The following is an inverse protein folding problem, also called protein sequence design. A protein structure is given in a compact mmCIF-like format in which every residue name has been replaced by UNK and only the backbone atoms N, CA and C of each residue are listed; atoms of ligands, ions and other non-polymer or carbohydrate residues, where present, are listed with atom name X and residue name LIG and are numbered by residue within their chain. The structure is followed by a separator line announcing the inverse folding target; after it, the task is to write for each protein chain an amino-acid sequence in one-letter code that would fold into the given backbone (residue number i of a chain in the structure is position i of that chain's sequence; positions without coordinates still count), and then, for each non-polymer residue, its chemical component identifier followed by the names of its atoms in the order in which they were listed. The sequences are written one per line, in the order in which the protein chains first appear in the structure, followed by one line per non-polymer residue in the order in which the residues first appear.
data_IF_326658123727
#
_entry.id   IF_326658123727
#
_cell.length_a   1.000
_cell.length_b   1.000
_cell.length_c   1.000
_cell.angle_alpha   90.00
_cell.angle_beta   90.00
_cell.angle_gamma   90.00
#
_symmetry.space_group_name_H-M   'P 1'
#
loop_
_entity.id
_entity.type
_entity.pdbx_description
1 polymer ?
#
# COMPACT_ATOMS: atom_id res chain seq x y z
N UNK A 1 23.44 -14.60 12.96
CA UNK A 1 23.33 -15.25 11.61
C UNK A 1 21.62 -15.16 10.87
N UNK A 2 21.35 -13.96 10.31
CA UNK A 2 20.60 -13.65 9.66
C UNK A 2 20.29 -13.84 8.50
N UNK A 3 19.31 -14.93 8.12
CA UNK A 3 19.44 -16.03 6.93
C UNK A 3 19.26 -14.71 5.57
N UNK A 4 19.96 -14.63 4.65
CA UNK A 4 19.92 -14.02 3.34
C UNK A 4 18.34 -14.38 2.66
N UNK A 5 17.40 -14.99 2.99
CA UNK A 5 15.84 -15.49 2.03
C UNK A 5 15.16 -14.85 2.93
N UNK A 6 13.80 -14.64 2.30
CA UNK A 6 13.12 -13.39 3.05
C UNK A 6 12.18 -14.63 3.39
N UNK A 7 11.60 -14.76 4.73
CA UNK A 7 10.58 -15.67 4.96
C UNK A 7 9.20 -15.77 3.69
N UNK A 8 9.68 -16.74 3.90
CA UNK A 8 8.73 -17.41 2.22
C UNK A 8 7.42 -18.57 2.89
N UNK A 9 6.74 -17.60 2.95
CA UNK A 9 4.75 -18.53 2.96
C UNK A 9 4.51 -18.83 2.04
N UNK A 10 3.38 -20.07 2.20
CA UNK A 10 2.65 -20.56 1.08
C UNK A 10 1.02 -20.31 1.07
N UNK A 11 0.28 -19.87 0.28
CA UNK A 11 -0.72 -19.70 -0.05
C UNK A 11 -1.67 -21.07 0.13
N UNK A 12 -1.36 -22.16 -0.60
CA UNK A 12 -1.59 -23.37 -0.42
C UNK A 12 -0.45 -24.45 -0.24
N UNK A 13 -0.55 -24.41 1.39
CA UNK A 13 0.42 -25.21 2.32
C UNK A 13 0.07 -26.99 1.69
N UNK A 14 -1.31 -27.55 1.14
CA UNK A 14 -1.83 -28.84 0.99
C UNK A 14 -1.11 -28.96 -0.45
N UNK A 15 -0.92 -28.45 -1.62
CA UNK A 15 -0.29 -28.51 -2.73
C UNK A 15 1.23 -29.47 -2.35
N UNK A 16 1.41 -28.70 -1.47
CA UNK A 16 3.36 -30.11 -0.84
C UNK A 16 2.58 -30.85 -1.10
N UNK A 17 2.49 -31.82 -0.57
CA UNK A 17 1.92 -33.33 -0.65
C UNK A 17 2.12 -34.00 -2.47
N UNK A 18 1.45 -33.05 -2.82
CA UNK A 18 2.15 -33.99 -4.57
C UNK A 18 3.45 -33.45 -4.64
N UNK A 19 4.15 -33.14 -3.58
CA UNK A 19 5.96 -33.49 -3.98
C UNK A 19 6.40 -35.13 -3.62
N UNK A 20 4.89 -35.62 -2.89
CA UNK A 20 5.30 -36.99 -3.12
C UNK A 20 5.29 -37.37 -4.31
N UNK A 21 4.89 -37.26 -5.56
CA UNK A 21 4.54 -38.14 -6.11
C UNK A 21 6.33 -37.99 -7.51
N UNK A 22 6.71 -36.89 -6.84
CA UNK A 22 8.18 -36.91 -7.55
C UNK A 22 9.24 -38.25 -7.68
N UNK A 23 9.20 -39.04 -5.69
CA UNK A 23 9.74 -39.50 -5.66
C UNK A 23 9.44 -40.96 -6.14
N UNK A 24 8.39 -41.26 -6.17
CA UNK A 24 7.22 -42.47 -6.71
C UNK A 24 7.46 -43.09 -8.79
N UNK A 25 7.99 -41.06 -9.36
CA UNK A 25 8.14 -41.34 -10.36
C UNK A 25 9.48 -41.75 -10.92
N UNK A 26 10.26 -41.18 -9.87
CA UNK A 26 12.05 -41.89 -10.24
C UNK A 26 11.63 -43.50 -9.91
N UNK A 27 11.19 -44.02 -8.72
CA UNK A 27 11.15 -45.12 -8.84
C UNK A 27 10.27 -46.34 -9.55
N UNK A 28 9.34 -45.46 -10.49
CA UNK A 28 8.51 -46.01 -11.75
C UNK A 28 9.95 -46.28 -12.74
N UNK A 29 10.53 -44.92 -13.12
CA UNK A 29 11.55 -44.86 -14.11
C UNK A 29 12.60 -45.83 -14.02
N UNK A 30 12.94 -46.14 -12.97
CA UNK A 30 14.13 -47.28 -12.21
C UNK A 30 13.72 -48.33 -12.13
N UNK A 31 12.60 -48.59 -11.89
CA UNK A 31 11.74 -49.99 -12.73
C UNK A 31 11.80 -50.29 -13.76
N UNK A 32 11.06 -49.41 -14.22
CA UNK A 32 10.59 -49.44 -15.84
C UNK A 32 12.36 -49.94 -16.86
N UNK A 33 13.52 -49.02 -16.58
CA UNK A 33 14.71 -49.20 -17.04
C UNK A 33 15.33 -50.60 -16.41
N UNK A 34 15.02 -51.13 -15.06
CA UNK A 34 15.33 -52.27 -14.91
C UNK A 34 14.70 -53.68 -15.93
N UNK A 35 13.63 -53.06 -15.83
CA UNK A 35 12.20 -54.39 -16.57
C UNK A 35 13.17 -54.63 -17.82
N UNK A 36 13.62 -53.41 -18.77
CA UNK A 36 13.85 -53.16 -19.69
C UNK A 36 15.09 -53.93 -20.38
N UNK A 37 16.26 -54.35 -19.25
CA UNK A 37 17.40 -54.86 -19.43
C UNK A 37 17.48 -56.19 -18.88
N UNK A 38 16.16 -56.75 -18.57
CA UNK A 38 15.75 -58.33 -18.28
C UNK A 38 15.43 -58.77 -19.81
N UNK A 39 14.92 -57.70 -20.43
CA UNK A 39 14.05 -58.85 -21.82
C UNK A 39 15.03 -58.41 -22.77
N UNK A 40 16.03 -57.50 -22.62
CA UNK A 40 17.16 -57.35 -24.00
C UNK A 40 18.34 -58.73 -23.91
N UNK A 41 18.28 -59.83 -22.89
CA UNK A 41 19.07 -61.30 -22.92
C UNK A 41 18.44 -62.14 -23.52
N UNK A 42 17.71 -62.15 -24.53
CA UNK A 42 17.43 -62.92 -25.23
C UNK A 42 17.58 -63.43 -26.98
N UNK A 43 18.88 -62.45 -27.05
CA UNK A 43 19.52 -62.55 -28.31
C UNK A 43 20.69 -62.94 -28.30
N UNK A 44 21.02 -64.27 -28.55
CA UNK A 44 22.21 -64.60 -29.00
C UNK A 44 23.39 -64.34 -30.23
N UNK A 45 23.97 -63.49 -30.23
CA UNK A 45 24.80 -62.90 -30.74
C UNK A 45 24.89 -61.45 -30.96
N UNK A 46 25.22 -60.57 -30.05
CA UNK A 46 25.30 -59.44 -30.01
C UNK A 46 26.74 -58.53 -29.95
N UNK A 47 27.81 -60.04 -30.15
CA UNK A 47 29.01 -59.15 -30.33
C UNK A 47 29.57 -58.05 -31.35
N UNK A 48 29.29 -58.19 -32.73
CA UNK A 48 29.70 -57.52 -33.93
C UNK A 48 28.47 -56.51 -33.84
N UNK A 49 26.87 -56.33 -33.37
CA UNK A 49 26.12 -55.14 -33.05
C UNK A 49 26.55 -53.73 -32.29
N UNK A 50 27.30 -54.89 -30.70
CA UNK A 50 27.86 -53.94 -29.97
C UNK A 50 29.15 -52.80 -30.56
N UNK A 51 29.95 -54.02 -31.37
CA UNK A 51 31.21 -53.20 -31.60
C UNK A 51 31.06 -52.07 -32.68
N UNK A 52 29.56 -52.48 -33.39
CA UNK A 52 29.12 -51.22 -34.75
C UNK A 52 28.42 -50.04 -33.48
N UNK A 53 28.16 -49.88 -32.93
CA UNK A 53 27.12 -49.31 -32.42
C UNK A 53 27.88 -48.27 -31.16
N UNK A 54 29.10 -48.53 -30.89
CA UNK A 54 30.06 -47.61 -30.00
C UNK A 54 29.43 -47.97 -28.70
N UNK A 55 30.54 -47.11 -27.34
CA UNK A 55 30.00 -46.59 -26.65
C UNK A 55 28.40 -45.63 -26.23
N UNK A 56 27.47 -46.86 -26.00
CA UNK A 56 25.81 -46.41 -26.12
C UNK A 56 25.79 -45.18 -25.36
N UNK A 57 24.87 -44.24 -25.13
CA UNK A 57 24.67 -42.68 -24.77
C UNK A 57 24.61 -43.09 -23.06
N UNK A 58 25.51 -43.38 -22.39
CA UNK A 58 25.32 -44.01 -21.03
C UNK A 58 24.56 -42.63 -20.23
N UNK A 59 25.11 -41.96 -19.82
CA UNK A 59 24.56 -40.47 -18.86
C UNK A 59 24.00 -39.79 -19.94
N UNK A 60 24.02 -39.03 -20.94
CA UNK A 60 23.00 -38.68 -21.88
C UNK A 60 21.57 -39.04 -22.12
N UNK A 61 21.34 -39.78 -22.05
CA UNK A 61 19.75 -40.73 -21.57
C UNK A 61 19.24 -40.06 -20.50
N UNK A 62 20.09 -40.33 -19.33
CA UNK A 62 19.14 -39.51 -18.12
C UNK A 62 18.99 -38.52 -17.83
N UNK A 63 19.69 -37.43 -19.28
CA UNK A 63 19.78 -35.88 -18.70
C UNK A 63 18.38 -35.36 -18.80
N UNK A 64 17.49 -35.58 -20.19
CA UNK A 64 15.80 -35.26 -20.76
C UNK A 64 15.11 -35.61 -19.36
N UNK A 65 14.88 -37.03 -18.95
CA UNK A 65 13.57 -36.95 -18.23
C UNK A 65 14.58 -36.44 -16.88
N UNK A 66 15.74 -36.25 -16.47
CA UNK A 66 15.98 -35.71 -15.25
C UNK A 66 15.72 -34.26 -14.93
N UNK A 67 15.95 -33.20 -16.28
CA UNK A 67 15.40 -31.84 -16.51
C UNK A 67 13.21 -31.79 -16.43
N UNK A 68 13.23 -33.40 -16.97
CA UNK A 68 10.98 -32.83 -16.64
C UNK A 68 10.67 -33.12 -15.39
N UNK A 69 11.92 -33.87 -14.92
CA UNK A 69 11.61 -34.46 -13.39
C UNK A 69 11.88 -32.75 -12.07
N UNK A 70 12.70 -31.92 -12.68
CA UNK A 70 12.91 -30.69 -12.17
C UNK A 70 12.28 -29.46 -12.38
N UNK A 71 11.39 -29.96 -13.75
CA UNK A 71 10.32 -28.63 -14.48
C UNK A 71 9.65 -29.33 -13.50
N UNK A 72 8.68 -30.72 -13.51
CA UNK A 72 8.10 -30.86 -12.80
C UNK A 72 7.77 -30.50 -11.21
N UNK A 73 8.68 -30.42 -10.59
CA UNK A 73 9.08 -30.04 -9.30
C UNK A 73 8.95 -28.67 -9.05
N UNK A 74 9.09 -27.63 -10.04
CA UNK A 74 9.16 -26.41 -9.99
C UNK A 74 8.20 -26.29 -10.04
N UNK A 75 7.06 -27.00 -10.87
CA UNK A 75 5.45 -26.80 -11.71
C UNK A 75 4.67 -27.00 -10.14
N UNK A 76 5.12 -27.86 -9.47
CA UNK A 76 4.52 -28.47 -8.36
C UNK A 76 4.70 -27.27 -6.82
N UNK A 77 5.94 -27.36 -6.93
CA UNK A 77 6.10 -25.50 -5.76
C UNK A 77 5.64 -24.29 -6.80
N UNK A 78 5.40 -24.28 -7.80
CA UNK A 78 4.53 -22.66 -8.23
C UNK A 78 3.04 -22.80 -8.14
N UNK A 79 1.99 -24.66 -7.77
CA UNK A 79 1.18 -24.63 -7.54
C UNK A 79 0.88 -24.52 -5.97
N UNK A 80 1.78 -24.42 -5.36
CA UNK A 80 1.69 -24.17 -3.44
C UNK A 80 1.93 -23.02 -2.86
N UNK A 81 1.82 -21.68 -4.29
CA UNK A 81 1.64 -20.33 -4.77
C UNK A 81 2.62 -19.50 -3.42
N UNK A 82 4.04 -19.68 -3.62
CA UNK A 82 4.76 -19.16 -2.57
C UNK A 82 4.98 -18.12 -2.87
N UNK A 83 4.31 -16.85 -1.64
CA UNK A 83 5.01 -15.84 -1.29
C UNK A 83 5.96 -15.40 -0.93
N UNK A 84 6.63 -14.26 -1.36
CA UNK A 84 7.74 -13.52 -0.49
C UNK A 84 7.55 -12.20 -0.53
N UNK A 85 7.58 -11.75 0.46
CA UNK A 85 7.53 -9.91 0.88
C UNK A 85 8.54 -9.37 0.54
N UNK A 86 8.43 -9.08 -0.38
CA UNK A 86 9.23 -8.22 -1.72
C UNK A 86 9.16 -6.46 -1.01
N UNK A 87 9.92 -5.87 -0.75
CA UNK A 87 9.63 -4.65 -0.79
C UNK A 87 9.91 -3.67 -2.11
N UNK A 88 8.56 -3.97 -2.87
CA UNK A 88 9.09 -2.91 -4.16
C UNK A 88 8.15 -1.51 -3.31
N UNK A 89 8.89 -0.59 -4.41
CA UNK A 89 8.46 1.21 -4.14
C UNK A 89 7.14 0.97 -4.19
N UNK A 90 6.29 1.17 -3.77
CA UNK A 90 5.07 1.38 -4.48
C UNK A 90 4.83 2.44 -5.37
N UNK A 91 4.62 2.21 -6.57
CA UNK A 91 5.20 2.68 -8.21
C UNK A 91 3.92 4.71 -7.94
N UNK A 92 3.02 4.58 -7.10
CA UNK A 92 2.18 5.98 -7.28
C UNK A 92 1.55 6.07 -5.65
N UNK A 93 2.33 6.72 -4.84
CA UNK A 93 1.90 7.05 -3.29
C UNK A 93 1.22 7.99 -3.55
N UNK A 94 -0.48 8.49 -2.77
CA UNK A 94 -0.95 9.97 -3.02
C UNK A 94 -0.62 10.81 -1.75
N UNK A 95 -0.07 11.45 -0.91
CA UNK A 95 -0.26 12.09 0.16
C UNK A 95 -1.13 13.65 0.16
N UNK A 96 -2.17 13.52 1.08
CA UNK A 96 -2.87 14.80 1.19
C UNK A 96 -2.26 15.34 2.42
N UNK A 97 -1.65 16.68 2.75
CA UNK A 97 -1.59 17.43 4.03
C UNK A 97 -2.12 18.55 4.07
N UNK A 98 -3.01 18.11 5.47
CA UNK A 98 -4.40 18.95 5.89
C UNK A 98 -4.03 19.43 7.09
N UNK A 99 -4.04 21.04 6.55
CA UNK A 99 -3.40 21.88 7.05
C UNK A 99 -4.18 22.91 8.07
N UNK A 100 -4.00 22.81 9.13
CA UNK A 100 -5.19 24.05 10.46
C UNK A 100 -4.30 25.36 9.42
N UNK A 101 -5.01 26.16 9.37
CA UNK A 101 -5.33 27.66 9.41
C UNK A 101 -6.03 28.41 10.07
N UNK A 102 -6.44 28.29 11.43
CA UNK A 102 -7.25 28.51 12.53
C UNK A 102 -6.48 29.81 13.30
N UNK A 103 -7.32 30.63 14.30
CA UNK A 103 -6.89 31.81 14.83
C UNK A 103 -6.05 30.99 15.76
N UNK A 104 -6.38 29.77 16.32
CA UNK A 104 -5.09 29.13 17.58
C UNK A 104 -3.46 29.08 16.68
N UNK A 105 -3.86 28.98 15.32
CA UNK A 105 -2.34 28.15 14.80
C UNK A 105 -1.64 29.81 14.75
N UNK A 106 -1.95 31.19 15.45
CA UNK A 106 -1.26 32.71 15.98
C UNK A 106 -0.45 32.12 17.30
N UNK A 107 -0.54 31.39 17.67
CA UNK A 107 -0.14 31.14 19.21
C UNK A 107 1.64 31.02 18.47
N UNK A 108 2.08 31.58 19.77
CA UNK A 108 3.81 31.54 19.71
C UNK A 108 4.61 30.11 20.82
N UNK A 109 3.52 29.37 21.08
CA UNK A 109 4.47 28.69 21.94
C UNK A 109 5.31 27.57 21.16
N UNK A 110 5.08 27.62 20.05
CA UNK A 110 6.00 26.73 18.95
C UNK A 110 6.32 27.98 18.40
N UNK A 111 7.58 28.56 18.34
CA UNK A 111 8.42 30.01 17.89
C UNK A 111 8.51 29.49 16.19
N UNK A 112 8.51 30.52 15.16
CA UNK A 112 7.94 31.92 15.85
C UNK A 112 6.20 32.10 15.66
N UNK A 113 5.57 31.02 15.38
CA UNK A 113 3.93 30.86 15.59
C UNK A 113 3.69 29.12 15.31
N UNK A 114 2.82 28.85 15.23
CA UNK A 114 2.40 27.71 15.21
C UNK A 114 2.36 27.17 13.72
N UNK A 115 1.28 28.51 13.04
CA UNK A 115 1.32 28.52 11.50
C UNK A 115 2.73 28.42 10.61
N UNK A 116 3.09 29.43 11.16
CA UNK A 116 4.77 29.50 10.04
C UNK A 116 5.69 28.23 10.73
N UNK A 117 5.98 27.96 12.14
CA UNK A 117 6.63 26.37 12.02
C UNK A 117 6.25 25.40 11.17
N UNK A 118 4.45 25.25 11.51
CA UNK A 118 3.88 24.22 9.99
C UNK A 118 4.54 24.57 9.09
N UNK A 119 4.39 25.56 8.24
CA UNK A 119 4.75 25.71 6.75
C UNK A 119 6.10 25.43 6.39
N UNK A 120 7.01 25.92 7.39
CA UNK A 120 8.21 25.51 7.42
C UNK A 120 8.78 24.11 7.26
N UNK A 121 7.58 23.26 7.72
CA UNK A 121 8.02 22.15 8.15
C UNK A 121 7.62 21.41 7.64
N UNK A 122 6.03 21.86 6.62
CA UNK A 122 5.68 21.23 5.74
C UNK A 122 6.66 21.27 4.60
N UNK A 123 7.17 22.17 3.89
CA UNK A 123 8.16 22.55 2.95
C UNK A 123 9.11 21.98 3.10
N UNK A 124 10.03 22.08 4.06
CA UNK A 124 10.87 20.95 4.38
C UNK A 124 10.61 18.96 3.73
N UNK A 125 9.47 19.02 4.21
CA UNK A 125 8.93 17.67 4.21
C UNK A 125 8.61 17.41 2.90
N UNK A 126 8.07 18.08 1.59
CA UNK A 126 8.33 18.34 0.68
C UNK A 126 9.46 18.34 -0.27
N UNK A 127 10.16 18.90 0.47
CA UNK A 127 11.67 18.30 -0.04
C UNK A 127 12.42 17.80 -0.28
N UNK A 128 12.21 16.63 1.28
CA UNK A 128 12.68 15.48 1.28
C UNK A 128 11.98 14.32 0.53
N UNK A 129 10.42 14.71 0.45
CA UNK A 129 9.92 13.63 0.02
C UNK A 129 10.44 13.10 -1.75
N UNK A 130 10.21 11.91 -2.48
CA UNK A 130 10.98 11.39 -3.50
C UNK A 130 9.63 12.08 -4.83
N UNK A 131 10.55 12.07 -5.42
CA UNK A 131 9.79 13.08 -6.62
C UNK A 131 8.63 12.39 -7.46
N UNK A 132 8.34 11.04 -7.40
CA UNK A 132 7.00 10.56 -7.76
C UNK A 132 5.93 10.04 -7.38
N UNK A 133 6.04 10.71 -5.22
CA UNK A 133 5.01 10.80 -4.68
C UNK A 133 4.52 12.38 -4.92
N UNK A 134 3.19 11.89 -5.35
CA UNK A 134 1.91 12.63 -5.02
C UNK A 134 1.51 13.57 -4.33
N UNK A 135 1.29 15.09 -4.30
CA UNK A 135 0.46 15.82 -2.83
C UNK A 135 -0.31 16.19 -3.11
N UNK A 136 -1.47 16.52 -2.88
CA UNK A 136 -1.96 17.12 -2.59
C UNK A 136 -2.21 18.17 -1.34
N UNK A 137 -2.97 19.14 -0.82
CA UNK A 137 -2.96 20.65 -0.42
C UNK A 137 -4.42 20.54 0.14
N UNK A 138 -5.02 20.76 1.19
CA UNK A 138 -6.09 20.86 2.09
C UNK A 138 -5.54 21.82 3.08
N UNK A 139 -6.66 23.00 3.35
CA UNK A 139 -6.03 24.48 4.09
C UNK A 139 -7.50 24.13 4.92
N UNK A 140 -7.75 23.97 6.29
CA UNK A 140 -9.18 24.46 7.09
C UNK A 140 -9.12 25.19 8.25
N UNK A 141 -9.88 25.34 8.44
CA UNK A 141 -10.58 26.49 9.16
C UNK A 141 -11.97 26.33 9.43
N UNK A 142 -12.75 27.17 9.84
CA UNK A 142 -14.34 27.32 9.94
C UNK A 142 -14.69 26.20 8.31
N UNK A 143 -14.27 25.99 7.48
CA UNK A 143 -14.59 24.96 6.40
C UNK A 143 -13.05 24.84 5.69
N UNK A 144 -13.16 23.59 4.97
CA UNK A 144 -12.03 23.12 4.57
C UNK A 144 -12.37 22.77 2.65
N UNK A 145 -10.83 23.26 2.35
CA UNK A 145 -10.96 23.55 1.06
C UNK A 145 -9.85 23.11 0.34
N UNK A 146 -9.78 22.37 -1.00
CA UNK A 146 -8.52 21.76 -1.52
C UNK A 146 -7.68 23.08 -1.74
N UNK A 147 -6.35 23.54 -1.42
CA UNK A 147 -6.22 24.78 -2.33
C UNK A 147 -4.61 24.63 -3.00
N UNK A 148 -4.15 23.39 -3.36
CA UNK A 148 -3.24 22.48 -3.94
C UNK A 148 -4.19 21.12 -4.36
N UNK A 149 -4.45 21.12 -5.51
CA UNK A 149 -5.29 19.83 -6.29
C UNK A 149 -3.86 18.90 -6.20
N UNK A 150 -3.80 17.49 -5.98
CA UNK A 150 -2.79 16.26 -6.07
C UNK A 150 -2.02 16.55 -7.51
N UNK A 151 -0.65 17.10 -7.03
CA UNK A 151 0.41 17.06 -8.03
C UNK A 151 1.88 16.44 -7.81
N UNK A 152 2.75 16.49 -8.84
CA UNK A 152 4.27 16.46 -8.46
C UNK A 152 4.56 17.10 -8.49
N UNK A 153 4.37 18.84 -8.96
CA UNK A 153 4.96 20.00 -9.00
C UNK A 153 5.36 20.00 -7.36
N UNK A 154 6.35 20.40 -6.89
CA UNK A 154 6.76 20.98 -5.78
C UNK A 154 7.05 22.36 -5.56
N UNK A 155 6.78 23.06 -6.72
CA UNK A 155 6.38 24.44 -6.95
C UNK A 155 5.51 25.11 -6.01
N UNK A 156 4.44 24.55 -7.48
CA UNK A 156 2.87 25.02 -7.01
C UNK A 156 2.69 24.57 -5.50
N UNK A 157 3.16 23.20 -5.00
CA UNK A 157 3.29 22.90 -3.29
C UNK A 157 3.67 24.50 -2.50
N UNK A 158 4.46 24.46 -2.50
CA UNK A 158 5.42 25.42 -2.11
C UNK A 158 4.75 26.95 -2.05
N UNK A 159 4.33 27.41 -3.04
CA UNK A 159 3.79 28.73 -3.41
C UNK A 159 2.48 28.48 -2.88
N UNK A 160 1.71 27.58 -2.91
CA UNK A 160 0.18 27.61 -2.17
C UNK A 160 0.28 26.80 -0.58
N UNK A 161 1.40 26.85 0.34
CA UNK A 161 1.83 26.79 1.37
C UNK A 161 2.39 28.47 2.31
N UNK A 162 2.59 28.82 1.55
CA UNK A 162 3.08 30.29 1.30
C UNK A 162 2.18 31.48 1.46
N UNK A 163 1.06 31.24 0.42
CA UNK A 163 -0.09 32.06 0.72
C UNK A 163 -1.11 31.83 1.46
N UNK A 164 -1.50 30.69 2.58
CA UNK A 164 -2.05 31.01 3.78
C UNK A 164 -2.19 31.69 4.84
N UNK A 165 -3.32 31.90 5.17
CA UNK A 165 -3.64 33.44 5.92
C UNK A 165 -4.30 32.46 7.14
N UNK A 166 -4.67 33.25 8.20
CA UNK A 166 -5.33 32.72 9.16
C UNK A 166 -6.99 32.82 9.39
N UNK A 167 -7.59 31.93 9.03
CA UNK A 167 -9.28 32.16 9.50
C UNK A 167 -9.85 31.61 10.70
N UNK A 168 -11.26 31.95 11.10
CA UNK A 168 -11.73 31.76 12.33
C UNK A 168 -12.40 29.97 12.14
N UNK A 169 -12.28 29.87 13.61
CA UNK A 169 -12.71 28.08 13.14
C UNK A 169 -12.20 27.01 13.07
N UNK A 170 -12.48 25.98 12.99
CA UNK A 170 -11.27 24.87 12.76
C UNK A 170 -12.63 23.70 12.76
N UNK A 171 -12.45 22.95 11.47
CA UNK A 171 -13.35 21.84 10.98
C UNK A 171 -12.71 21.09 10.20
N UNK A 172 -12.18 19.99 11.84
CA UNK A 172 -11.47 19.29 11.75
C UNK A 172 -11.71 17.60 10.69
N UNK A 173 -12.95 17.05 11.14
CA UNK A 173 -13.93 16.46 10.40
C UNK A 173 -13.87 16.88 8.90
N UNK A 174 -13.93 18.07 8.92
CA UNK A 174 -14.53 18.83 7.39
C UNK A 174 -13.35 18.27 6.34
N UNK A 175 -12.16 18.74 6.93
CA UNK A 175 -10.77 18.50 6.55
C UNK A 175 -10.60 17.17 6.22
N UNK A 176 -10.90 16.01 6.49
CA UNK A 176 -10.64 15.19 6.23
C UNK A 176 -11.65 14.25 5.08
N UNK A 177 -12.58 14.68 4.94
CA UNK A 177 -13.80 14.77 4.32
C UNK A 177 -13.13 14.95 2.59
N UNK A 178 -12.67 16.20 2.62
CA UNK A 178 -12.41 17.07 1.70
C UNK A 178 -10.91 16.19 1.56
N UNK A 179 -10.14 15.63 1.92
CA UNK A 179 -9.07 15.09 1.85
C UNK A 179 -9.55 13.64 1.35
N UNK A 180 -10.47 12.93 1.57
CA UNK A 180 -11.19 11.99 0.80
C UNK A 180 -11.67 11.78 -0.32
N UNK A 181 -12.24 13.07 -0.64
CA UNK A 181 -13.20 13.45 -2.09
C UNK A 181 -11.88 13.63 -2.64
N UNK A 182 -11.14 14.21 -2.38
CA UNK A 182 -9.59 14.35 -3.28
C UNK A 182 -9.29 12.92 -3.85
N UNK A 183 -8.93 11.79 -2.83
CA UNK A 183 -8.36 10.76 -3.66
C UNK A 183 -9.49 9.97 -3.41
N UNK A 184 -10.37 9.83 -4.04
CA UNK A 184 -11.73 9.26 -4.34
C UNK A 184 -12.88 9.97 -4.90
N UNK A 185 -12.66 10.75 -6.41
CA UNK A 185 -13.08 11.65 -7.05
C UNK A 185 -14.20 10.69 -7.66
N UNK A 186 -14.31 10.08 -8.08
CA UNK A 186 -15.29 8.96 -8.24
C UNK A 186 -16.04 8.25 -7.36
N UNK A 187 -16.53 8.88 -6.27
CA UNK A 187 -17.19 8.32 -4.61
C UNK A 187 -17.72 9.27 -4.63
N UNK A 188 -18.24 10.36 -5.05
CA UNK A 188 -19.02 12.00 -4.77
C UNK A 188 -19.20 11.63 -3.51
N UNK A 189 -18.26 11.96 -2.35
CA UNK A 189 -17.99 12.25 -0.88
C UNK A 189 -18.22 13.29 -1.22
N UNK A 190 -19.46 13.86 -0.29
CA UNK A 190 -20.50 15.29 -0.47
C UNK A 190 -20.30 15.61 0.95
N UNK A 191 -19.55 16.88 1.48
CA UNK A 191 -19.84 17.73 2.90
C UNK A 191 -21.08 18.69 2.66
N UNK A 192 -21.58 18.47 1.99
CA UNK A 192 -22.97 19.64 2.04
C UNK A 192 -23.84 18.29 2.80
N UNK A 193 -23.94 17.10 1.79
CA UNK A 193 -24.84 15.82 2.50
C UNK A 193 -24.52 15.55 4.16
N UNK A 194 -23.55 15.98 4.44
CA UNK A 194 -23.09 15.47 6.03
C UNK A 194 -23.09 16.61 6.58
N UNK A 195 -23.15 17.64 6.62
CA UNK A 195 -23.13 18.99 7.35
C UNK A 195 -24.52 19.58 7.31
N UNK A 196 -25.38 18.99 6.53
CA UNK A 196 -26.95 19.58 6.11
C UNK A 196 -28.31 18.28 6.84
N UNK A 197 -27.32 16.86 6.71
CA UNK A 197 -28.27 16.06 6.83
C UNK A 197 -28.35 15.65 8.06
N UNK A 198 -27.78 16.04 9.17
CA UNK A 198 -27.72 16.32 10.89
C UNK A 198 -29.05 16.99 11.12
N UNK A 199 -29.23 18.35 10.59
CA UNK A 199 -30.51 19.32 10.56
C UNK A 199 -31.97 19.01 9.73
N UNK A 200 -31.73 18.05 9.12
CA UNK A 200 -33.12 17.86 8.18
C UNK A 200 -33.91 17.30 9.40
N UNK A 201 -35.60 18.02 9.69
CA UNK A 201 -36.77 17.47 10.08
C UNK A 201 -36.89 15.91 9.14
N UNK A 202 -37.19 15.03 9.93
CA UNK A 202 -37.33 13.86 9.38
C UNK A 202 -38.52 13.73 8.14
N UNK A 203 -39.39 15.00 7.81
CA UNK A 203 -41.08 15.41 7.12
C UNK A 203 -40.46 16.32 5.95
N UNK A 204 -38.87 16.97 5.88
CA UNK A 204 -38.90 17.90 4.57
C UNK A 204 -38.18 16.90 3.53
N UNK A 205 -38.82 17.37 2.03
CA UNK A 205 -39.03 16.22 0.89
C UNK A 205 -37.11 16.87 0.55
N UNK A 206 -36.68 15.79 0.52
CA UNK A 206 -35.29 15.51 0.04
C UNK A 206 -35.51 16.00 -1.73
N UNK A 207 -35.43 17.36 -1.73
CA UNK A 207 -34.77 17.90 -3.06
C UNK A 207 -33.89 17.25 -3.78
N UNK A 208 -34.47 16.22 -4.85
CA UNK A 208 -33.49 15.88 -6.03
C UNK A 208 -33.83 17.14 -6.71
N UNK A 209 -32.08 17.56 -7.17
CA UNK A 209 -31.66 17.81 -8.33
C UNK A 209 -32.08 17.85 -9.75
N UNK A 210 -33.34 17.95 -10.46
CA UNK A 210 -33.98 17.93 -11.58
C UNK A 210 -32.86 17.23 -12.86
N UNK A 211 -31.67 17.60 -12.65
CA UNK A 211 -30.50 17.44 -13.60
C UNK A 211 -29.64 16.05 -13.58
N UNK A 212 -30.22 15.34 -12.54
CA UNK A 212 -29.15 14.34 -12.11
C UNK A 212 -29.96 13.16 -13.36
N UNK A 213 -29.05 12.21 -13.98
CA UNK A 213 -29.37 11.40 -14.83
C UNK A 213 -29.66 9.91 -14.37
N UNK A 214 -30.35 9.18 -14.66
CA UNK A 214 -31.60 8.28 -13.65
C UNK A 214 -30.56 7.12 -13.57
N UNK A 215 -29.57 6.70 -14.21
CA UNK A 215 -28.86 5.71 -14.58
C UNK A 215 -27.46 5.71 -14.31
N UNK A 216 -27.17 5.81 -12.95
CA UNK A 216 -25.72 5.09 -12.70
C UNK A 216 -26.23 4.45 -11.21
N UNK A 217 -25.59 3.32 -11.38
CA UNK A 217 -25.50 1.62 -10.25
C UNK A 217 -24.84 2.57 -9.34
N UNK A 218 -25.01 3.34 -8.22
CA UNK A 218 -24.00 3.66 -6.81
C UNK A 218 -23.72 2.13 -6.82
N UNK A 219 -22.63 1.83 -6.86
CA UNK A 219 -21.92 0.57 -6.52
C UNK A 219 -21.81 0.51 -5.33
N UNK A 220 -22.26 -0.37 -4.21
CA UNK A 220 -22.84 0.25 -2.92
C UNK A 220 -21.72 -0.06 -2.20
N UNK A 221 -21.11 1.15 -1.51
CA UNK A 221 -19.61 0.98 -0.97
C UNK A 221 -20.02 0.12 0.23
N UNK A 222 -18.27 -1.06 -0.10
CA UNK A 222 -18.37 -1.95 1.18
C UNK A 222 -16.66 -1.62 1.59
N UNK A 223 -17.10 -1.19 3.00
CA UNK A 223 -16.01 -1.32 4.15
C UNK A 223 -14.98 -1.96 3.99
N UNK A 224 -13.93 -1.90 3.55
CA UNK A 224 -12.47 -2.40 3.73
C UNK A 224 -11.55 -2.20 5.14
N UNK A 225 -10.73 -3.24 5.16
CA UNK A 225 -9.75 -2.96 6.80
C UNK A 225 -9.47 -1.90 7.02
N UNK A 226 -9.78 -1.51 8.05
CA UNK A 226 -8.46 0.09 8.36
C UNK A 226 -7.24 0.24 8.15
N UNK A 227 -6.49 0.70 7.08
CA UNK A 227 -5.11 0.94 7.29
C UNK A 227 -4.94 0.50 5.96
N UNK A 228 -6.15 -0.29 5.30
CA UNK A 228 -5.21 -1.16 3.97
C UNK A 228 -5.27 -0.65 2.80
N UNK A 229 -5.39 0.72 2.63
CA UNK A 229 -5.36 1.48 1.51
C UNK A 229 -3.68 2.14 1.00
N UNK A 230 -2.67 1.29 1.16
CA UNK A 230 -1.53 1.42 0.87
C UNK A 230 -1.15 2.49 0.13
N UNK A 231 -1.94 3.27 -1.09
CA UNK A 231 -1.49 3.50 -2.09
C UNK A 231 -1.47 5.64 -2.06
N UNK A 232 -2.30 5.72 -0.58
CA UNK A 232 -2.52 7.38 -0.34
C UNK A 232 -2.56 7.29 1.40
N UNK A 233 -2.14 8.73 1.99
CA UNK A 233 -2.05 8.78 3.18
C UNK A 233 -2.80 10.15 3.74
N UNK A 234 -3.38 10.58 4.82
CA UNK A 234 -3.54 12.16 5.02
C UNK A 234 -3.04 12.24 6.40
N UNK A 235 -2.00 13.48 6.37
CA UNK A 235 -1.52 13.75 7.37
C UNK A 235 -2.10 15.06 7.79
N UNK A 236 -2.73 15.39 8.98
CA UNK A 236 -3.53 16.10 9.17
C UNK A 236 -2.31 16.55 10.16
N UNK A 237 -2.29 18.05 10.18
CA UNK A 237 -1.64 19.12 11.37
C UNK A 237 -2.70 19.97 11.72
N UNK A 238 -2.95 19.76 12.98
CA UNK A 238 -3.89 20.69 14.12
C UNK A 238 -3.19 20.49 15.68
N UNK A 239 -3.95 21.63 16.45
CA UNK A 239 -4.11 21.64 17.35
C UNK A 239 -5.44 20.70 18.07
N UNK A 240 -6.08 20.52 17.49
CA UNK A 240 -7.16 19.04 17.26
C UNK A 240 -8.55 19.84 18.59
N UNK A 241 -8.35 21.29 18.63
CA UNK A 241 -9.86 21.91 18.99
C UNK A 241 -10.65 22.42 17.91
N UNK A 242 -11.77 20.62 18.00
CA UNK A 242 -12.69 21.41 16.92
C UNK A 242 -14.16 21.97 17.37
N UNK A 243 -14.64 23.31 16.61
CA UNK A 243 -14.89 24.01 17.05
C UNK A 243 -16.59 24.22 15.92
N UNK A 244 -16.12 23.60 14.40
CA UNK A 244 -17.31 23.83 13.78
C UNK A 244 -17.18 22.52 12.89
N UNK A 245 -18.25 22.41 11.74
CA UNK A 245 -17.93 21.28 10.65
C UNK A 245 -18.50 19.87 10.91
N UNK A 246 -18.24 18.63 10.07
CA UNK A 246 -18.11 17.39 10.05
C UNK A 246 -17.62 16.64 11.68
N UNK A 247 -18.31 15.75 12.35
CA UNK A 247 -18.35 15.22 13.21
C UNK A 247 -16.75 14.65 13.10
N UNK A 248 -15.20 14.76 14.28
CA UNK A 248 -14.11 14.20 13.85
C UNK A 248 -14.29 12.95 13.61
N UNK A 249 -14.87 12.00 15.02
CA UNK A 249 -15.10 10.89 15.00
C UNK A 249 -15.82 10.32 13.74
N UNK A 250 -16.81 10.69 13.57
CA UNK A 250 -17.50 10.36 12.26
C UNK A 250 -16.55 10.34 10.77
N UNK A 251 -16.01 11.50 10.14
CA UNK A 251 -14.82 11.64 9.11
C UNK A 251 -13.60 10.50 9.93
N UNK A 252 -12.98 10.34 10.87
CA UNK A 252 -12.26 9.54 10.89
C UNK A 252 -12.43 7.79 10.56
N UNK A 253 -13.99 7.65 10.90
CA UNK A 253 -14.28 6.24 10.62
C UNK A 253 -14.83 5.92 9.13
N UNK A 254 -15.52 7.43 8.38
CA UNK A 254 -15.21 7.01 6.99
C UNK A 254 -13.57 7.15 6.47
N UNK A 255 -12.58 6.87 7.01
CA UNK A 255 -12.01 6.85 6.18
C UNK A 255 -10.83 5.87 6.43
N UNK A 256 -11.50 5.22 7.23
CA UNK A 256 -11.08 3.74 8.51
C UNK A 256 -11.98 2.85 7.08
N UNK A 257 -13.42 3.17 7.11
CA UNK A 257 -13.40 2.30 5.80
C UNK A 257 -13.24 2.20 5.14
N UNK A 258 -12.52 3.31 4.38
CA UNK A 258 -12.11 3.54 3.00
C UNK A 258 -10.55 2.87 2.75
N UNK A 259 -10.06 2.23 3.96
CA UNK A 259 -8.62 1.98 4.60
C UNK A 259 -7.37 2.64 4.37
N UNK A 260 -7.75 4.07 4.36
CA UNK A 260 -7.28 5.74 4.33
C UNK A 260 -6.33 5.73 5.84
N UNK A 261 -4.50 5.45 5.32
CA UNK A 261 -4.33 6.14 7.11
C UNK A 261 -4.38 7.67 7.48
N UNK A 262 -4.83 8.05 8.27
CA UNK A 262 -4.57 9.31 9.14
C UNK A 262 -3.89 9.48 9.83
N UNK A 263 -2.41 10.11 9.88
CA UNK A 263 -1.29 10.34 10.29
C UNK A 263 -1.82 12.02 11.03
N UNK A 264 -1.95 12.14 12.37
CA UNK A 264 -1.81 13.39 12.97
C UNK A 264 -1.01 13.91 14.10
N UNK A 265 -0.67 14.92 13.45
CA UNK A 265 0.30 15.82 14.13
C UNK A 265 -0.50 17.03 15.15
N UNK A 266 0.11 16.79 16.46
CA UNK A 266 -0.57 17.71 17.43
C UNK A 266 0.59 18.77 17.48
N UNK A 267 0.09 19.91 16.97
CA UNK A 267 1.07 21.35 17.23
C UNK A 267 0.73 22.39 18.66
N UNK A 268 1.81 22.51 19.17
CA UNK A 268 1.08 23.40 20.12
C UNK A 268 1.96 22.46 21.07
N UNK A 269 1.35 23.25 22.88
CA UNK A 269 1.44 23.07 23.97
C UNK A 269 0.13 22.34 24.57
N UNK A 270 0.44 21.19 25.67
CA UNK A 270 -0.96 20.75 26.60
C UNK A 270 -1.30 21.91 27.21
N UNK A 271 -0.49 22.36 27.68
CA UNK A 271 -0.46 23.59 28.74
C UNK A 271 -1.44 24.90 27.85
N UNK A 272 -1.06 25.22 26.54
CA UNK A 272 -1.71 25.91 25.87
C UNK A 272 -0.85 27.23 26.13
N UNK A 273 -1.39 28.53 25.27
CA UNK A 273 -0.94 29.83 25.22
C UNK A 273 -2.23 30.53 25.19
N UNK A 274 -2.24 31.93 26.03
CA UNK A 274 -3.53 32.22 25.96
C UNK A 274 -2.95 33.70 24.63
N UNK A 275 -3.87 33.75 23.61
CA UNK A 275 -3.69 34.43 22.34
C UNK A 275 -4.82 36.35 22.95
N UNK A 276 -4.61 36.92 22.19
CA UNK A 276 -5.60 37.87 22.41
C UNK A 276 -6.15 37.98 20.56
N UNK A 277 -7.34 38.20 20.60
CA UNK A 277 -8.06 38.36 19.83
C UNK A 277 -9.25 39.10 19.27
N UNK A 278 -9.54 40.43 18.55
CA UNK A 278 -9.91 41.18 19.11
C UNK A 278 -10.69 42.25 20.49
N UNK A 279 -9.76 42.48 21.63
CA UNK A 279 -10.02 42.47 22.69
C UNK A 279 -10.47 41.70 23.83
N UNK A 280 -11.01 39.97 22.91
CA UNK A 280 -10.96 39.37 23.98
C UNK A 280 -9.77 38.48 24.03
N UNK A 281 -9.27 37.54 25.34
CA UNK A 281 -8.56 36.71 25.36
C UNK A 281 -8.88 35.21 25.61
N UNK A 282 -8.24 34.32 25.05
CA UNK A 282 -8.65 32.80 24.82
C UNK A 282 -7.43 31.74 24.61
N UNK A 283 -7.70 30.97 25.57
CA UNK A 283 -6.54 29.89 25.96
C UNK A 283 -6.88 28.98 24.96
N UNK A 284 -6.05 29.07 24.02
CA UNK A 284 -5.80 27.41 23.32
C UNK A 284 -4.97 26.39 23.84
N UNK A 285 -5.19 25.14 23.63
CA UNK A 285 -4.24 24.04 23.81
C UNK A 285 -4.69 22.90 22.94
N UNK A 286 -3.65 22.24 22.88
CA UNK A 286 -3.63 21.22 22.28
C UNK A 286 -4.67 19.76 22.95
N UNK A 287 -5.15 19.48 21.64
CA UNK A 287 -6.11 18.37 22.39
C UNK A 287 -5.62 17.10 21.93
N UNK A 288 -4.70 16.21 22.27
CA UNK A 288 -4.20 15.53 22.18
C UNK A 288 -5.16 13.63 22.25
N UNK A 289 -6.20 13.79 22.86
CA UNK A 289 -7.29 12.85 22.83
C UNK A 289 -7.88 12.81 21.46
N UNK A 290 -8.45 13.63 21.11
CA UNK A 290 -8.82 13.47 19.81
C UNK A 290 -8.31 13.41 18.34
N UNK A 291 -6.93 13.60 18.26
CA UNK A 291 -6.22 13.37 17.70
C UNK A 291 -5.48 11.91 17.28
N UNK A 292 -4.95 11.62 18.67
CA UNK A 292 -4.98 9.96 18.97
C UNK A 292 -5.93 9.38 18.84
N UNK A 293 -7.62 9.45 18.88
CA UNK A 293 -8.53 9.09 18.77
C UNK A 293 -9.17 8.35 16.78
N UNK A 294 -8.56 9.85 16.05
CA UNK A 294 -8.46 9.72 14.54
C UNK A 294 -7.50 8.83 13.91
N UNK A 295 -6.15 9.07 14.77
CA UNK A 295 -4.71 7.97 14.66
C UNK A 295 -5.30 6.59 14.51
N UNK A 296 -6.34 6.18 15.97
CA UNK A 296 -6.11 4.89 16.50
C UNK A 296 -7.60 4.08 15.14
N UNK A 297 -8.29 5.07 15.21
CA UNK A 297 -9.09 4.38 14.39
C UNK A 297 -8.55 4.09 12.70
N UNK A 298 -7.68 5.41 12.12
CA UNK A 298 -7.22 4.92 10.95
C UNK A 298 -6.45 3.53 11.13
N UNK A 299 -5.87 3.42 12.26
CA UNK A 299 -4.73 2.30 12.35
C UNK A 299 -3.00 3.01 11.59
N UNK A 300 -3.26 4.57 11.75
CA UNK A 300 -2.04 4.93 11.54
C UNK A 300 -1.59 6.06 13.28
N UNK A 301 -0.26 6.69 13.17
CA UNK A 301 0.03 7.11 14.40
C UNK A 301 -0.44 8.81 15.11
N UNK A 302 -0.03 8.93 16.03
CA UNK A 302 -0.45 10.12 16.48
C UNK A 302 1.34 10.76 16.35
N UNK A 303 1.54 11.97 16.46
CA UNK A 303 2.42 12.70 16.60
C UNK A 303 2.74 13.40 17.18
N UNK A 304 3.27 14.22 18.26
CA UNK A 304 3.51 15.39 19.03
C UNK A 304 4.28 16.45 18.54
N UNK A 305 4.25 17.65 18.22
CA UNK A 305 4.94 18.94 17.79
C UNK A 305 5.14 19.93 18.66
N UNK A 306 5.74 19.82 20.02
CA UNK A 306 5.63 21.26 20.85
C UNK A 306 6.70 21.83 20.39
N UNK A 307 7.75 21.74 19.46
CA UNK A 307 8.76 22.58 18.81
C UNK A 307 8.73 22.10 16.67
N UNK A 308 8.97 23.42 16.23
CA UNK A 308 9.58 23.21 15.39
C UNK A 308 10.52 22.59 14.67
N UNK A 309 11.20 22.13 15.66
CA UNK A 309 12.22 21.17 15.43
C UNK A 309 11.53 19.35 15.09
N UNK A 310 11.18 19.44 16.02
CA UNK A 310 9.99 17.90 16.47
C UNK A 310 8.99 17.85 15.53
N UNK A 311 8.71 18.95 14.94
CA UNK A 311 7.72 19.01 13.55
C UNK A 311 8.51 18.73 12.75
N UNK A 312 9.72 18.82 12.27
CA UNK A 312 10.17 18.49 11.03
C UNK A 312 11.09 17.19 11.08
N UNK A 313 11.54 16.41 12.40
CA UNK A 313 12.13 15.26 12.70
C UNK A 313 10.50 14.33 12.52
N UNK A 314 9.38 14.50 12.59
CA UNK A 314 8.31 13.57 12.54
C UNK A 314 8.07 13.31 11.05
N UNK A 315 7.62 14.59 10.07
CA UNK A 315 7.93 14.71 9.20
C UNK A 315 9.03 13.62 8.16
N UNK A 316 10.34 13.64 8.67
CA UNK A 316 11.51 13.24 8.29
C UNK A 316 11.20 11.26 8.36
N UNK A 317 10.38 11.38 9.19
CA UNK A 317 10.21 9.50 9.89
C UNK A 317 8.91 8.95 9.17
N UNK A 318 8.12 9.95 8.93
CA UNK A 318 6.98 9.41 8.61
C UNK A 318 7.01 9.61 6.40
N UNK A 319 7.97 10.46 6.08
CA UNK A 319 8.91 10.43 4.49
C UNK A 319 9.21 8.83 4.42
N UNK A 320 10.25 8.38 5.40
CA UNK A 320 10.52 7.10 5.40
C UNK A 320 9.64 6.08 5.39
N UNK A 321 8.49 6.24 6.51
CA UNK A 321 7.45 4.73 6.37
C UNK A 321 7.12 5.00 5.24
N UNK A 322 6.50 5.96 4.82
CA UNK A 322 5.53 5.86 3.45
C UNK A 322 5.62 5.45 1.94
N UNK A 323 7.31 5.48 2.18
CA UNK A 323 8.16 4.87 0.95
C UNK A 323 8.20 3.13 1.52
N UNK A 324 8.10 2.61 2.26
CA UNK A 324 7.99 1.33 2.57
C UNK A 324 7.16 0.49 2.43
N UNK A 325 6.50 0.46 1.50
CA UNK A 325 5.21 -0.51 1.61
C UNK A 325 5.61 -2.02 1.19
N UNK A 326 5.38 -3.24 2.33
CA UNK A 326 5.67 -4.25 2.30
C UNK A 326 4.67 -5.07 1.12
N UNK A 327 4.94 -5.76 0.09
CA UNK A 327 3.97 -5.71 -0.44
C UNK A 327 4.30 -7.22 -0.57
N UNK A 328 3.30 -7.89 -0.39
CA UNK A 328 3.65 -9.85 -0.79
C UNK A 328 3.12 -10.17 -1.98
N UNK A 329 4.10 -10.65 -2.51
CA UNK A 329 4.22 -10.57 -4.27
C UNK A 329 4.10 -12.40 -4.64
N UNK A 330 3.28 -12.86 -5.14
CA UNK A 330 3.14 -14.47 -5.30
C UNK A 330 4.81 -14.43 -6.38
N UNK A 331 5.27 -15.61 -5.94
CA UNK A 331 6.99 -15.42 -7.20
C UNK A 331 6.51 -17.12 -7.96
N UNK A 332 5.54 -17.74 -7.52
CA UNK A 332 4.45 -18.79 -8.42
C UNK A 332 5.04 -18.44 -9.60
N UNK A 333 4.66 -17.04 -10.82
CA UNK A 333 5.15 -16.91 -11.53
C UNK A 333 6.58 -17.23 -12.20
N UNK A 334 7.90 -16.86 -11.49
CA UNK A 334 8.89 -16.95 -11.43
C UNK A 334 9.09 -18.11 -11.66
N UNK A 335 8.38 -19.30 -10.61
CA UNK A 335 8.62 -20.75 -10.64
C UNK A 335 8.13 -21.37 -12.15
N UNK A 336 6.62 -20.98 -12.68
CA UNK A 336 6.12 -21.26 -13.95
C UNK A 336 6.93 -21.28 -15.31
N UNK A 337 7.41 -19.78 -15.62
CA UNK A 337 8.94 -19.81 -16.61
C UNK A 337 9.79 -20.79 -16.38
N UNK A 338 10.45 -20.56 -14.77
CA UNK A 338 11.81 -21.54 -15.00
C UNK A 338 11.41 -23.03 -15.10
N UNK A 339 10.44 -23.65 -15.39
CA UNK A 339 9.56 -25.07 -15.69
C UNK A 339 9.14 -24.84 -16.92
N UNK A 340 8.75 -24.10 -17.29
CA UNK A 340 8.59 -24.19 -19.28
C UNK A 340 10.07 -23.97 -19.46
N UNK A 341 11.03 -23.08 -19.27
CA UNK A 341 12.29 -23.49 -19.49
C UNK A 341 13.19 -24.56 -19.62
N UNK A 342 12.93 -25.72 -18.34
CA UNK A 342 13.39 -26.58 -18.36
C UNK A 342 13.37 -27.82 -19.36
N UNK A 343 11.71 -27.54 -19.50
CA UNK A 343 10.75 -28.28 -20.33
C UNK A 343 11.17 -28.65 -21.97
N UNK A 344 11.85 -26.82 -22.15
CA UNK A 344 11.92 -26.55 -23.51
C UNK A 344 13.42 -27.28 -23.71
N UNK A 345 14.05 -27.03 -22.71
CA UNK A 345 15.47 -27.77 -22.53
C UNK A 345 15.75 -29.18 -22.57
N UNK A 346 15.27 -29.46 -22.01
CA UNK A 346 14.69 -30.99 -22.08
C UNK A 346 14.14 -31.26 -23.57
N UNK A 347 13.49 -30.80 -24.12
CA UNK A 347 13.15 -31.31 -25.58
C UNK A 347 13.73 -31.10 -26.83
N UNK A 348 14.73 -30.11 -26.64
CA UNK A 348 15.79 -29.78 -27.36
C UNK A 348 16.85 -30.84 -27.40
N UNK A 349 17.57 -31.10 -26.36
CA UNK A 349 17.95 -32.16 -25.72
C UNK A 349 18.05 -33.20 -26.34
N UNK A 350 16.64 -33.43 -26.20
CA UNK A 350 15.79 -34.67 -26.75
C UNK A 350 16.36 -35.16 -28.11
N UNK A 351 15.81 -33.76 -28.81
CA UNK A 351 16.04 -33.79 -30.37
C UNK A 351 17.29 -33.61 -30.40
N UNK A 352 18.10 -33.11 -29.86
CA UNK A 352 19.45 -32.84 -30.42
C UNK A 352 20.58 -34.17 -30.66
N UNK A 353 20.28 -34.76 -29.64
CA UNK A 353 21.11 -36.38 -29.09
C UNK A 353 20.47 -37.74 -29.61
N UNK A 354 18.73 -37.59 -29.52
CA UNK A 354 17.91 -38.87 -30.19
C UNK A 354 17.14 -38.39 -31.15
N UNK A 355 17.26 -37.24 -31.62
CA UNK A 355 16.43 -37.38 -32.93
C UNK A 355 14.47 -37.81 -32.89
N UNK A 356 14.62 -37.97 -31.18
CA UNK A 356 13.03 -38.02 -30.97
C UNK A 356 12.43 -37.11 -29.98
N UNK A 357 11.21 -36.74 -30.05
CA UNK A 357 10.69 -35.78 -29.38
C UNK A 357 10.18 -36.74 -28.08
N UNK A 358 10.31 -36.52 -26.87
CA UNK A 358 9.91 -37.52 -26.04
C UNK A 358 9.20 -38.49 -25.85
#
# INVERSE_FOLDING_TARGET
MNGWLPPVSFLWPQMLWLLLALPLLVLLYLWLLRRRQRTALRYANLSIVREALGKGPGWRRHVPPMLLLLALAAMLLAAARPTASITLPSTQQTIILAMDVSGSMRAEDVLPNRLVASQNAAKAFLAELPRHVKVGIVAFAGSAQVVQPITLSREDLVTAIDKFQLQRATAIGSAIVVSLSELFPDQRISLTDMTYSRNTDPFAPRGRSLDQPRNTEEKAFQPVEPGSYGSAAIILLTDGQRTTGVDTAEAAKMAADRGVRVYTVGVGTVEGEVIGFEGWSMRVRLDEDTLKDVARTTKAEYFYAGTAENLKQIYQSLSSRLTVEKKETEVSGLLALLAAGLVVLAAGLSLAWFKRVL
#
